data_IF_695585623745
#
_entry.id   IF_695585623745
#
_cell.length_a   1.000
_cell.length_b   1.000
_cell.length_c   1.000
_cell.angle_alpha   90.00
_cell.angle_beta   90.00
_cell.angle_gamma   90.00
#
_symmetry.space_group_name_H-M   'P 1'
#
loop_
_entity.id
_entity.type
_entity.pdbx_description
1 polymer ?
#
# COMPACT_ATOMS: atom_id res chain seq x y z
N UNK A 1 -15.55 19.40 9.37
CA UNK A 1 -15.57 19.48 8.35
C UNK A 1 -15.89 18.72 7.62
N UNK A 2 -16.28 17.32 7.88
CA UNK A 2 -17.46 16.48 7.20
C UNK A 2 -18.53 16.28 7.11
N UNK A 3 -19.40 16.70 8.19
CA UNK A 3 -20.79 16.00 8.75
C UNK A 3 -21.38 17.00 7.78
N UNK A 4 -21.32 17.77 6.50
CA UNK A 4 -22.64 18.33 5.49
C UNK A 4 -22.40 16.68 4.39
N UNK A 5 -21.51 15.84 4.59
CA UNK A 5 -21.14 14.55 3.83
C UNK A 5 -22.15 13.19 3.84
N UNK A 6 -22.16 13.43 5.15
CA UNK A 6 -23.25 12.43 6.00
C UNK A 6 -24.45 12.10 5.65
N UNK A 7 -25.18 10.84 4.76
CA UNK A 7 -26.13 10.65 4.31
C UNK A 7 -26.33 11.75 3.00
N UNK A 8 -24.86 12.38 2.25
CA UNK A 8 -25.00 12.96 0.74
C UNK A 8 -23.68 12.38 0.40
N UNK A 9 -23.26 11.42 0.68
CA UNK A 9 -21.89 10.50 0.40
C UNK A 9 -21.78 10.55 -1.53
N UNK A 10 -21.14 11.20 -2.10
CA UNK A 10 -21.10 11.51 -3.67
C UNK A 10 -20.57 9.87 -3.81
N UNK A 11 -21.39 8.95 -4.43
CA UNK A 11 -21.14 7.64 -4.39
C UNK A 11 -21.85 6.98 -5.81
N UNK A 12 -21.16 6.76 -7.04
CA UNK A 12 -21.30 6.05 -8.49
C UNK A 12 -22.26 4.70 -7.71
N UNK A 13 -23.75 4.70 -7.90
CA UNK A 13 -24.43 3.65 -7.57
C UNK A 13 -23.70 2.05 -8.43
N UNK A 14 -23.55 2.46 -9.40
CA UNK A 14 -22.50 0.70 -9.94
C UNK A 14 -21.61 0.83 -9.46
N UNK A 15 -20.43 2.00 -8.96
CA UNK A 15 -19.37 1.54 -8.90
C UNK A 15 -19.10 0.67 -7.57
N UNK A 16 -20.17 1.02 -6.76
CA UNK A 16 -20.62 0.14 -4.96
C UNK A 16 -21.19 -1.28 -5.54
N UNK A 17 -21.88 -1.14 -6.62
CA UNK A 17 -22.65 -2.77 -6.88
C UNK A 17 -21.29 -3.57 -7.65
N UNK A 18 -20.44 -3.03 -8.07
CA UNK A 18 -19.07 -3.66 -8.87
C UNK A 18 -18.28 -3.82 -7.37
N UNK A 19 -17.91 -2.94 -6.17
CA UNK A 19 -17.31 -3.28 -5.52
C UNK A 19 -17.69 -4.51 -4.11
N UNK A 20 -19.28 -4.68 -4.25
CA UNK A 20 -19.84 -5.39 -3.53
C UNK A 20 -19.63 -6.77 -4.46
N UNK A 21 -19.73 -6.60 -5.43
CA UNK A 21 -19.78 -7.90 -6.42
C UNK A 21 -18.10 -8.39 -6.13
N UNK A 22 -17.31 -7.34 -6.05
CA UNK A 22 -15.25 -8.30 -6.02
C UNK A 22 -15.17 -8.91 -4.54
N UNK A 23 -15.78 -8.29 -3.58
CA UNK A 23 -16.21 -8.57 -2.27
C UNK A 23 -16.86 -10.29 -2.19
N UNK A 24 -17.51 -10.06 -2.73
CA UNK A 24 -18.63 -11.51 -2.68
C UNK A 24 -17.33 -12.59 -3.62
N UNK A 25 -17.19 -11.74 -4.20
CA UNK A 25 -16.26 -13.13 -5.69
C UNK A 25 -15.00 -13.53 -4.99
N UNK A 26 -14.35 -12.56 -3.99
CA UNK A 26 -13.11 -13.08 -2.83
C UNK A 26 -14.00 -13.64 -1.60
N UNK A 27 -14.81 -13.73 -1.10
CA UNK A 27 -15.64 -14.06 -0.24
C UNK A 27 -15.28 -15.80 -0.80
N UNK A 28 -15.87 -16.15 -1.72
CA UNK A 28 -15.85 -17.71 -2.89
C UNK A 28 -14.71 -18.14 -3.27
N UNK A 29 -13.47 -16.70 -3.14
CA UNK A 29 -12.03 -17.15 -3.72
C UNK A 29 -11.29 -17.93 -3.06
N UNK A 30 -11.16 -19.52 -3.21
CA UNK A 30 -10.15 -20.32 -2.32
C UNK A 30 -8.93 -19.96 -1.60
N UNK A 31 -8.26 -18.84 -2.82
CA UNK A 31 -6.87 -18.32 -2.56
C UNK A 31 -6.83 -16.91 -2.38
N UNK A 32 -7.40 -16.16 -1.38
CA UNK A 32 -6.97 -14.72 -1.32
C UNK A 32 -6.06 -14.17 -1.46
N UNK A 33 -5.81 -13.06 -1.47
CA UNK A 33 -4.53 -11.88 -1.81
C UNK A 33 -4.32 -11.59 -0.44
N UNK A 34 -3.24 -11.32 0.10
CA UNK A 34 -2.99 -10.48 1.56
C UNK A 34 -3.34 -9.48 1.53
N UNK A 35 -3.51 -8.95 0.41
CA UNK A 35 -3.63 -7.54 0.61
C UNK A 35 -4.86 -7.38 -0.71
N UNK A 36 -5.39 -6.14 -0.20
CA UNK A 36 -6.31 -5.50 -1.61
C UNK A 36 -6.52 -4.31 -1.39
N UNK A 37 -6.05 -3.55 -2.55
CA UNK A 37 -6.30 -1.98 -2.48
C UNK A 37 -7.00 -1.42 -3.84
N UNK A 38 -8.27 -0.33 -3.09
CA UNK A 38 -9.02 -0.34 -3.45
C UNK A 38 -9.22 1.31 -3.96
N UNK A 39 -9.13 1.58 -5.74
CA UNK A 39 -8.90 3.04 -5.60
C UNK A 39 -7.55 3.04 -6.69
N UNK A 40 -7.81 3.58 -7.75
CA UNK A 40 -6.45 4.34 -8.36
C UNK A 40 -5.29 5.03 -7.62
N UNK A 41 -5.62 5.34 -6.81
CA UNK A 41 -5.02 6.12 -5.64
C UNK A 41 -4.34 5.87 -4.65
N UNK A 42 -5.23 4.75 -4.22
CA UNK A 42 -4.12 3.70 -3.28
C UNK A 42 -3.18 3.14 -3.98
N UNK A 43 -3.71 2.81 -5.21
CA UNK A 43 -2.57 1.75 -6.19
C UNK A 43 -0.83 2.84 -5.79
N UNK A 44 -1.11 4.04 -6.54
CA UNK A 44 -0.50 4.89 -6.93
C UNK A 44 0.45 5.21 -4.94
N UNK A 45 -0.39 5.41 -4.41
CA UNK A 45 0.51 5.85 -2.94
C UNK A 45 1.35 4.65 -2.49
N UNK A 46 0.58 3.29 -2.56
CA UNK A 46 1.43 2.42 -1.97
C UNK A 46 2.52 2.02 -2.87
N UNK A 47 2.60 2.06 -4.04
CA UNK A 47 3.44 1.91 -5.25
C UNK A 47 4.51 3.39 -4.69
N UNK A 48 4.16 4.55 -4.68
CA UNK A 48 5.31 5.00 -3.79
C UNK A 48 5.75 5.12 -2.42
N UNK A 49 5.05 4.68 -1.49
CA UNK A 49 5.73 3.64 -0.43
C UNK A 49 6.33 2.97 -0.75
N UNK A 50 6.29 1.61 -1.71
CA UNK A 50 7.23 0.80 -1.60
C UNK A 50 8.75 1.20 -2.35
N UNK A 51 8.46 2.23 -3.60
CA UNK A 51 9.55 2.85 -4.05
C UNK A 51 10.19 3.79 -3.20
N UNK A 52 10.09 4.22 -2.08
CA UNK A 52 10.50 5.17 -0.97
C UNK A 52 11.10 3.84 0.32
N UNK A 53 10.53 3.27 0.23
CA UNK A 53 11.57 2.05 1.39
C UNK A 53 12.40 1.16 0.62
N UNK A 54 12.46 0.76 -0.74
CA UNK A 54 13.49 0.35 -1.52
C UNK A 54 14.62 1.31 -1.91
N UNK A 55 14.29 2.99 -2.11
CA UNK A 55 15.35 3.53 -2.10
C UNK A 55 16.27 3.59 -0.59
N UNK A 56 15.62 4.19 0.04
CA UNK A 56 15.87 3.81 1.47
C UNK A 56 16.51 2.65 2.09
N UNK A 57 16.69 1.40 1.63
CA UNK A 57 17.22 0.47 1.72
C UNK A 57 18.32 -0.05 1.17
N UNK A 58 18.48 0.88 -0.29
CA UNK A 58 19.14 0.33 -1.46
C UNK A 58 20.57 0.37 -0.91
N UNK A 59 20.95 0.84 -0.17
CA UNK A 59 22.55 1.27 0.54
C UNK A 59 22.94 -0.08 1.51
N UNK A 60 21.73 -0.76 1.95
CA UNK A 60 21.76 -1.75 2.92
C UNK A 60 21.99 -3.41 2.16
N UNK A 61 21.07 -3.03 1.34
CA UNK A 61 21.25 -4.36 -0.01
C UNK A 61 22.57 -4.26 -0.46
N UNK A 62 22.91 -3.36 -0.88
CA UNK A 62 24.77 -3.04 -1.93
C UNK A 62 25.66 -3.53 -0.83
N UNK A 63 25.64 -2.90 0.47
CA UNK A 63 26.62 -3.40 1.50
C UNK A 63 26.64 -5.05 1.66
N UNK A 64 25.50 -5.99 1.68
CA UNK A 64 25.31 -7.29 1.54
C UNK A 64 25.97 -8.36 0.51
N UNK A 65 26.41 -7.64 -0.77
CA UNK A 65 26.77 -8.08 -1.25
C UNK A 65 28.15 -8.78 -1.36
N UNK A 66 28.60 -9.68 -2.35
CA UNK A 66 29.37 -11.05 -2.21
C UNK A 66 31.20 -10.18 -1.79
N UNK A 67 30.75 -9.16 -2.86
CA UNK A 67 32.61 -8.11 -2.83
C UNK A 67 32.14 -6.87 -2.48
N UNK A 68 31.25 -6.97 -1.35
CA UNK A 68 30.90 -5.33 -0.83
C UNK A 68 32.04 -5.19 0.38
N UNK A 69 33.33 -4.02 0.28
CA UNK A 69 34.07 -3.80 0.60
C UNK A 69 33.78 -2.80 2.19
N UNK A 70 32.84 -2.58 1.74
CA UNK A 70 32.09 -1.59 3.26
C UNK A 70 30.88 -2.06 3.73
N UNK A 71 31.62 -2.13 5.17
CA UNK A 71 30.69 -2.20 6.69
C UNK A 71 29.15 -2.24 6.48
N UNK A 72 28.44 -2.81 6.79
CA UNK A 72 26.53 -2.06 6.85
C UNK A 72 26.46 -0.65 7.09
N UNK A 73 25.73 -0.08 6.35
CA UNK A 73 25.10 1.17 6.62
C UNK A 73 24.68 1.28 7.86
N UNK A 74 24.03 2.40 8.71
CA UNK A 74 22.75 2.45 9.54
C UNK A 74 21.45 2.26 8.87
N UNK A 75 20.56 1.72 9.61
CA UNK A 75 19.41 1.42 9.42
C UNK A 75 18.41 2.44 8.85
N UNK A 76 17.88 3.16 8.37
CA UNK A 76 16.82 4.26 8.11
C UNK A 76 16.13 3.94 9.43
N UNK A 77 15.39 5.36 9.89
CA UNK A 77 14.49 5.51 10.74
C UNK A 77 12.97 4.59 10.59
N UNK A 78 12.85 4.07 11.78
CA UNK A 78 11.23 3.48 11.21
C UNK A 78 10.12 4.39 10.71
N UNK A 79 9.76 4.93 9.64
CA UNK A 79 9.01 5.73 8.78
C UNK A 79 7.71 5.37 9.39
N UNK A 80 7.02 5.13 10.76
CA UNK A 80 5.86 4.69 11.49
C UNK A 80 5.44 5.61 12.71
N UNK A 81 4.93 6.75 12.94
CA UNK A 81 4.36 7.20 13.46
C UNK A 81 3.21 8.12 12.71
N UNK A 82 2.40 8.04 12.56
CA UNK A 82 0.86 8.95 12.48
C UNK A 82 -0.49 7.90 12.70
N UNK A 83 -0.90 7.77 14.02
CA UNK A 83 -2.30 7.91 14.58
C UNK A 83 -2.90 8.63 14.29
#
# INVERSE_FOLDING_TARGET
>A
MLKQYVGHEAGDPAKLAQLVQLVLKLAYHNALPAHLLLGSDALHDCGEGDKARADALRAASAATDFCAPAPLPAFPPASGTQV
#
